data_IF_948088179888
#
_entry.id   IF_948088179888
#
_cell.length_a   1.000
_cell.length_b   1.000
_cell.length_c   1.000
_cell.angle_alpha   90.00
_cell.angle_beta   90.00
_cell.angle_gamma   90.00
#
_symmetry.space_group_name_H-M   'P 1'
#
loop_
_entity.id
_entity.type
_entity.pdbx_description
1 polymer ?
2 non-polymer ?
3 non-polymer ?
4 water ?
#
# COMPACT_ATOMS: atom_id res chain seq x y z
N UNK A 13 7.09 -13.26 -0.47
CA UNK A 13 5.74 -12.72 -0.38
C UNK A 13 5.47 -12.08 0.98
N UNK A 14 4.66 -11.03 0.99
CA UNK A 14 4.31 -10.36 2.23
C UNK A 14 3.04 -10.99 2.81
N UNK A 15 2.02 -11.22 1.98
CA UNK A 15 0.82 -11.90 2.45
C UNK A 15 1.03 -13.40 2.62
N UNK A 16 0.49 -13.96 3.70
CA UNK A 16 0.65 -15.38 4.00
C UNK A 16 0.02 -16.23 2.89
N UNK A 17 -1.19 -15.85 2.50
CA UNK A 17 -1.96 -16.59 1.52
C UNK A 17 -3.04 -15.69 0.96
N UNK A 18 -3.85 -16.21 0.05
CA UNK A 18 -4.85 -15.36 -0.58
C UNK A 18 -5.98 -14.95 0.37
N UNK A 19 -6.25 -15.75 1.40
CA UNK A 19 -7.27 -15.33 2.33
C UNK A 19 -6.83 -14.12 3.16
N UNK A 20 -5.53 -14.03 3.48
CA UNK A 20 -5.01 -12.90 4.24
C UNK A 20 -5.09 -11.60 3.41
N UNK A 21 -4.80 -11.73 2.11
CA UNK A 21 -4.97 -10.61 1.17
C UNK A 21 -6.43 -10.16 1.10
N UNK A 22 -7.33 -11.11 0.90
CA UNK A 22 -8.75 -10.78 0.77
C UNK A 22 -9.26 -10.10 2.04
N UNK A 23 -8.82 -10.61 3.19
CA UNK A 23 -9.18 -10.01 4.47
C UNK A 23 -8.73 -8.56 4.58
N UNK A 24 -7.51 -8.23 4.13
CA UNK A 24 -6.99 -6.87 4.19
C UNK A 24 -7.82 -5.94 3.33
N UNK A 25 -8.15 -6.45 2.13
CA UNK A 25 -8.95 -5.69 1.18
C UNK A 25 -10.31 -5.36 1.81
N UNK A 26 -10.99 -6.37 2.34
CA UNK A 26 -12.33 -6.17 2.87
C UNK A 26 -12.30 -5.30 4.13
N UNK A 27 -11.29 -5.49 4.98
CA UNK A 27 -11.24 -4.77 6.23
C UNK A 27 -10.94 -3.28 5.96
N UNK A 28 -9.97 -3.01 5.10
CA UNK A 28 -9.62 -1.62 4.83
C UNK A 28 -10.77 -0.94 4.09
N UNK A 29 -11.44 -1.68 3.22
CA UNK A 29 -12.60 -1.10 2.50
C UNK A 29 -13.71 -0.72 3.47
N UNK A 30 -14.01 -1.60 4.42
CA UNK A 30 -15.06 -1.32 5.39
C UNK A 30 -14.77 -0.05 6.18
N UNK A 31 -13.53 0.11 6.67
CA UNK A 31 -13.09 1.32 7.36
C UNK A 31 -13.30 2.57 6.50
N UNK A 32 -12.92 2.46 5.22
CA UNK A 32 -12.99 3.57 4.29
C UNK A 32 -14.44 3.99 4.03
N UNK A 33 -15.24 3.03 3.59
CA UNK A 33 -16.58 3.32 3.12
C UNK A 33 -17.48 3.73 4.29
N UNK A 34 -17.12 3.33 5.51
CA UNK A 34 -17.93 3.71 6.68
C UNK A 34 -17.91 5.23 6.90
N UNK A 35 -16.81 5.87 6.53
CA UNK A 35 -16.68 7.32 6.70
C UNK A 35 -17.70 8.12 5.89
N UNK A 36 -18.29 7.51 4.87
CA UNK A 36 -19.20 8.26 4.01
C UNK A 36 -20.64 8.15 4.50
N UNK A 37 -20.89 7.30 5.51
CA UNK A 37 -22.25 7.09 6.00
C UNK A 37 -22.91 8.35 6.52
N UNK A 38 -22.13 9.25 7.11
CA UNK A 38 -22.74 10.46 7.63
C UNK A 38 -22.40 11.70 6.81
N UNK A 39 -22.01 11.51 5.56
CA UNK A 39 -21.81 12.66 4.70
C UNK A 39 -23.11 12.95 3.94
N UNK A 40 -23.70 14.13 4.13
CA UNK A 40 -24.97 14.38 3.38
C UNK A 40 -24.74 14.38 1.87
N UNK A 41 -25.69 13.83 1.11
CA UNK A 41 -25.62 13.88 -0.36
C UNK A 41 -25.48 15.32 -0.86
N UNK A 42 -26.11 16.26 -0.16
CA UNK A 42 -26.06 17.66 -0.59
C UNK A 42 -24.66 18.26 -0.54
N UNK A 43 -23.75 17.64 0.23
CA UNK A 43 -22.39 18.15 0.29
C UNK A 43 -21.39 17.30 -0.50
N UNK A 44 -21.89 16.41 -1.34
CA UNK A 44 -20.99 15.45 -2.00
C UNK A 44 -20.00 16.12 -2.95
N UNK A 45 -20.34 17.30 -3.49
CA UNK A 45 -19.44 17.99 -4.40
C UNK A 45 -18.79 19.22 -3.77
N UNK A 46 -18.91 19.37 -2.44
CA UNK A 46 -18.37 20.55 -1.76
C UNK A 46 -16.84 20.50 -1.73
N UNK A 47 -16.21 21.47 -2.39
CA UNK A 47 -14.75 21.55 -2.42
C UNK A 47 -14.22 22.56 -1.40
N UNK A 48 -13.21 22.15 -0.63
CA UNK A 48 -12.58 23.04 0.34
C UNK A 48 -11.06 23.11 0.04
N UNK A 49 -10.38 24.11 0.57
CA UNK A 49 -8.97 24.32 0.24
C UNK A 49 -8.01 23.26 0.81
N UNK A 50 -8.44 22.59 1.86
CA UNK A 50 -7.53 21.83 2.69
C UNK A 50 -7.36 20.38 2.22
N UNK A 51 -8.34 19.91 1.46
CA UNK A 51 -8.24 18.59 0.82
C UNK A 51 -8.46 18.80 -0.67
N UNK A 52 -7.76 18.01 -1.48
CA UNK A 52 -7.77 18.21 -2.92
C UNK A 52 -9.05 17.72 -3.61
N UNK A 53 -9.74 16.76 -2.99
CA UNK A 53 -10.94 16.19 -3.61
C UNK A 53 -12.21 16.39 -2.81
N UNK A 54 -13.33 16.41 -3.52
CA UNK A 54 -14.67 16.37 -2.92
C UNK A 54 -14.96 14.93 -2.50
N UNK A 55 -16.00 14.70 -1.66
CA UNK A 55 -16.35 13.29 -1.38
C UNK A 55 -16.67 12.47 -2.64
N UNK A 56 -17.41 13.04 -3.59
CA UNK A 56 -17.73 12.31 -4.81
C UNK A 56 -16.47 12.00 -5.64
N UNK A 57 -15.49 12.91 -5.64
CA UNK A 57 -14.25 12.68 -6.37
C UNK A 57 -13.42 11.59 -5.71
N UNK A 58 -13.44 11.59 -4.38
CA UNK A 58 -12.73 10.61 -3.56
C UNK A 58 -13.27 9.20 -3.91
N UNK A 59 -14.60 9.03 -3.87
CA UNK A 59 -15.21 7.76 -4.28
C UNK A 59 -14.95 7.39 -5.74
N UNK A 60 -15.04 8.38 -6.63
CA UNK A 60 -14.87 8.17 -8.08
C UNK A 60 -13.49 7.62 -8.42
N UNK A 61 -12.48 8.12 -7.74
CA UNK A 61 -11.14 7.58 -7.88
C UNK A 61 -11.11 6.06 -7.64
N UNK A 62 -11.74 5.60 -6.56
CA UNK A 62 -11.77 4.18 -6.23
C UNK A 62 -12.59 3.38 -7.23
N UNK A 63 -13.73 3.94 -7.64
CA UNK A 63 -14.57 3.28 -8.61
C UNK A 63 -13.82 3.09 -9.91
N UNK A 64 -13.08 4.11 -10.33
CA UNK A 64 -12.34 4.06 -11.59
C UNK A 64 -11.28 2.99 -11.59
N UNK A 65 -10.45 2.99 -10.55
CA UNK A 65 -9.34 2.04 -10.49
C UNK A 65 -9.79 0.59 -10.27
N UNK A 66 -10.77 0.37 -9.39
CA UNK A 66 -11.26 -0.98 -9.17
C UNK A 66 -11.99 -1.50 -10.41
N UNK A 67 -12.66 -0.62 -11.14
CA UNK A 67 -13.25 -1.04 -12.40
C UNK A 67 -12.19 -1.49 -13.40
N UNK A 68 -11.09 -0.74 -13.48
CA UNK A 68 -10.03 -1.05 -14.42
C UNK A 68 -9.36 -2.40 -14.14
N UNK A 69 -8.99 -2.64 -12.89
CA UNK A 69 -8.33 -3.89 -12.50
C UNK A 69 -9.19 -5.08 -12.91
N UNK A 70 -10.47 -4.97 -12.61
CA UNK A 70 -11.42 -6.02 -12.95
C UNK A 70 -11.51 -6.19 -14.47
N UNK A 71 -11.46 -5.08 -15.20
CA UNK A 71 -11.52 -5.13 -16.66
C UNK A 71 -10.28 -5.76 -17.27
N UNK A 72 -9.10 -5.41 -16.76
CA UNK A 72 -7.87 -6.02 -17.28
C UNK A 72 -7.91 -7.54 -17.14
N UNK A 73 -8.35 -8.01 -15.97
CA UNK A 73 -8.41 -9.46 -15.69
C UNK A 73 -9.44 -10.17 -16.58
N UNK A 74 -10.65 -9.63 -16.63
CA UNK A 74 -11.71 -10.17 -17.48
C UNK A 74 -11.29 -10.23 -18.94
N UNK A 75 -10.75 -9.13 -19.44
CA UNK A 75 -10.30 -9.07 -20.83
C UNK A 75 -9.20 -10.07 -21.12
N UNK A 76 -8.22 -10.17 -20.22
CA UNK A 76 -7.10 -11.07 -20.47
C UNK A 76 -7.56 -12.52 -20.45
N UNK A 77 -8.51 -12.81 -19.57
CA UNK A 77 -9.00 -14.18 -19.39
C UNK A 77 -9.86 -14.66 -20.54
N UNK A 78 -10.30 -13.75 -21.39
CA UNK A 78 -10.99 -14.17 -22.61
C UNK A 78 -10.10 -14.00 -23.85
N UNK A 79 -8.81 -13.78 -23.63
CA UNK A 79 -7.85 -13.75 -24.72
C UNK A 79 -7.70 -12.44 -25.45
N UNK A 80 -8.35 -11.39 -24.95
CA UNK A 80 -8.25 -10.07 -25.56
C UNK A 80 -6.94 -9.36 -25.23
N UNK A 81 -6.58 -8.42 -26.09
CA UNK A 81 -5.46 -7.52 -25.84
C UNK A 81 -5.81 -6.60 -24.68
N UNK A 82 -4.86 -6.36 -23.78
CA UNK A 82 -5.10 -5.43 -22.68
C UNK A 82 -4.14 -4.26 -22.73
N UNK A 83 -4.69 -3.05 -22.88
CA UNK A 83 -3.90 -1.83 -22.86
C UNK A 83 -3.98 -1.17 -21.49
N UNK A 84 -2.88 -1.13 -20.77
CA UNK A 84 -2.87 -0.54 -19.42
C UNK A 84 -2.31 0.89 -19.44
N UNK A 85 -2.91 1.80 -18.65
CA UNK A 85 -4.09 1.60 -17.79
C UNK A 85 -5.38 1.51 -18.59
N UNK A 86 -5.45 2.30 -19.66
CA UNK A 86 -6.57 2.23 -20.59
C UNK A 86 -6.06 2.19 -22.02
N UNK A 87 -6.97 2.08 -22.97
CA UNK A 87 -6.62 2.04 -24.38
C UNK A 87 -6.43 3.45 -24.94
N UNK A 88 -6.84 4.45 -24.16
CA UNK A 88 -6.76 5.85 -24.58
C UNK A 88 -5.71 6.62 -23.79
N UNK A 89 -5.75 6.51 -22.46
CA UNK A 89 -4.73 7.13 -21.62
C UNK A 89 -3.69 6.11 -21.20
N UNK A 90 -2.44 6.31 -21.62
CA UNK A 90 -1.36 5.43 -21.16
C UNK A 90 -0.73 5.98 -19.87
N UNK A 91 0.35 5.36 -19.42
CA UNK A 91 0.85 5.58 -18.06
C UNK A 91 1.44 6.96 -17.80
N UNK A 92 1.79 7.70 -18.85
CA UNK A 92 2.27 9.07 -18.68
C UNK A 92 1.12 10.06 -18.56
N UNK A 93 -0.08 9.56 -18.32
CA UNK A 93 -1.30 10.36 -18.46
C UNK A 93 -2.26 10.14 -17.28
N UNK A 94 -1.70 9.88 -16.10
CA UNK A 94 -2.52 9.51 -14.94
C UNK A 94 -3.33 10.69 -14.40
N UNK A 95 -2.82 11.90 -14.58
CA UNK A 95 -3.58 13.09 -14.22
C UNK A 95 -4.81 13.24 -15.10
N UNK A 96 -4.65 12.91 -16.38
CA UNK A 96 -5.77 12.91 -17.31
C UNK A 96 -6.75 11.78 -16.99
N UNK A 97 -6.20 10.63 -16.62
CA UNK A 97 -7.03 9.48 -16.23
C UNK A 97 -7.90 9.80 -15.02
N UNK A 98 -7.30 10.37 -13.97
CA UNK A 98 -8.04 10.70 -12.75
C UNK A 98 -9.15 11.70 -13.06
N UNK A 99 -8.88 12.51 -14.06
CA UNK A 99 -9.79 13.58 -14.40
C UNK A 99 -10.94 12.98 -15.23
N UNK A 100 -10.64 11.93 -16.00
CA UNK A 100 -11.66 11.11 -16.65
C UNK A 100 -12.53 10.34 -15.64
N UNK A 101 -11.91 9.81 -14.58
CA UNK A 101 -12.66 9.15 -13.50
C UNK A 101 -13.74 10.09 -12.97
N UNK A 102 -13.33 11.33 -12.71
CA UNK A 102 -14.20 12.31 -12.12
C UNK A 102 -15.36 12.70 -13.06
N UNK A 103 -15.09 12.85 -14.35
CA UNK A 103 -16.18 13.14 -15.30
C UNK A 103 -17.11 11.98 -15.49
N UNK A 104 -16.58 10.78 -15.42
CA UNK A 104 -17.38 9.60 -15.61
C UNK A 104 -18.26 9.30 -14.40
N UNK A 105 -17.70 9.37 -13.19
CA UNK A 105 -18.37 8.86 -12.00
C UNK A 105 -18.78 9.86 -10.92
N UNK A 106 -18.08 10.99 -10.82
CA UNK A 106 -18.33 11.90 -9.69
C UNK A 106 -19.70 12.59 -9.72
N UNK A 107 -20.34 12.66 -10.89
CA UNK A 107 -21.71 13.20 -10.97
C UNK A 107 -22.76 12.32 -10.25
N UNK A 108 -22.43 11.06 -10.04
CA UNK A 108 -23.29 10.10 -9.34
C UNK A 108 -23.49 10.50 -7.88
N UNK A 109 -24.57 10.04 -7.26
CA UNK A 109 -24.80 10.27 -5.84
C UNK A 109 -23.83 9.43 -5.01
N UNK A 110 -23.65 9.77 -3.74
CA UNK A 110 -22.78 8.96 -2.87
C UNK A 110 -23.34 7.55 -2.78
N UNK A 111 -24.66 7.46 -2.71
CA UNK A 111 -25.30 6.16 -2.65
C UNK A 111 -25.04 5.28 -3.89
N UNK A 112 -25.11 5.89 -5.08
CA UNK A 112 -24.79 5.16 -6.31
C UNK A 112 -23.32 4.76 -6.39
N UNK A 113 -22.43 5.69 -6.04
CA UNK A 113 -21.00 5.40 -6.00
C UNK A 113 -20.67 4.26 -5.03
N UNK A 114 -21.30 4.32 -3.86
CA UNK A 114 -21.09 3.31 -2.83
C UNK A 114 -21.60 1.94 -3.30
N UNK A 115 -22.75 1.92 -3.97
CA UNK A 115 -23.25 0.66 -4.55
C UNK A 115 -22.27 0.06 -5.57
N UNK A 116 -21.76 0.89 -6.48
CA UNK A 116 -20.84 0.37 -7.49
C UNK A 116 -19.52 -0.08 -6.86
N UNK A 117 -19.00 0.70 -5.94
CA UNK A 117 -17.72 0.34 -5.32
C UNK A 117 -17.86 -0.95 -4.46
N UNK A 118 -19.01 -1.10 -3.80
CA UNK A 118 -19.32 -2.33 -3.06
C UNK A 118 -19.27 -3.54 -3.99
N UNK A 119 -19.92 -3.40 -5.14
CA UNK A 119 -19.98 -4.48 -6.11
C UNK A 119 -18.57 -4.79 -6.65
N UNK A 120 -17.77 -3.75 -6.87
CA UNK A 120 -16.41 -3.95 -7.38
C UNK A 120 -15.53 -4.63 -6.33
N UNK A 121 -15.65 -4.21 -5.09
CA UNK A 121 -14.83 -4.80 -4.03
C UNK A 121 -15.27 -6.27 -3.83
N UNK A 122 -16.57 -6.55 -3.84
CA UNK A 122 -17.06 -7.94 -3.82
C UNK A 122 -16.44 -8.76 -4.95
N UNK A 123 -16.40 -8.18 -6.14
CA UNK A 123 -15.88 -8.89 -7.31
C UNK A 123 -14.37 -9.11 -7.18
N UNK A 124 -13.68 -8.16 -6.58
CA UNK A 124 -12.24 -8.32 -6.39
C UNK A 124 -11.97 -9.45 -5.36
N UNK A 125 -12.78 -9.53 -4.31
CA UNK A 125 -12.67 -10.65 -3.35
C UNK A 125 -12.93 -11.99 -4.02
N UNK A 126 -13.93 -12.04 -4.90
CA UNK A 126 -14.24 -13.25 -5.67
C UNK A 126 -13.12 -13.61 -6.64
N UNK A 127 -12.53 -12.60 -7.25
CA UNK A 127 -11.42 -12.79 -8.16
C UNK A 127 -10.24 -13.44 -7.42
N UNK A 128 -9.94 -12.91 -6.25
CA UNK A 128 -8.87 -13.46 -5.41
C UNK A 128 -9.15 -14.93 -5.03
N UNK A 129 -10.37 -15.20 -4.56
CA UNK A 129 -10.79 -16.56 -4.21
C UNK A 129 -10.60 -17.53 -5.38
N UNK A 130 -10.85 -17.03 -6.59
CA UNK A 130 -10.84 -17.89 -7.77
C UNK A 130 -9.46 -18.10 -8.39
N UNK A 131 -8.49 -17.28 -7.99
CA UNK A 131 -7.13 -17.36 -8.55
C UNK A 131 -6.31 -18.37 -7.78
N UNK A 132 -5.46 -19.09 -8.48
CA UNK A 132 -4.48 -19.93 -7.80
C UNK A 132 -3.51 -19.07 -7.01
N UNK A 133 -2.88 -19.69 -6.02
CA UNK A 133 -1.83 -19.05 -5.28
C UNK A 133 -0.70 -18.57 -6.22
N UNK A 134 -0.41 -19.33 -7.27
CA UNK A 134 0.63 -18.98 -8.24
C UNK A 134 0.31 -17.69 -9.00
N UNK A 135 -0.92 -17.60 -9.49
CA UNK A 135 -1.34 -16.43 -10.27
C UNK A 135 -1.26 -15.16 -9.43
N UNK A 136 -1.64 -15.25 -8.17
CA UNK A 136 -1.61 -14.09 -7.29
C UNK A 136 -0.19 -13.67 -6.89
N UNK A 137 0.67 -14.64 -6.61
CA UNK A 137 1.91 -14.34 -5.90
C UNK A 137 3.22 -14.59 -6.67
N UNK A 138 3.13 -15.10 -7.89
CA UNK A 138 4.33 -15.31 -8.71
C UNK A 138 4.41 -14.27 -9.82
N UNK A 139 5.62 -13.83 -10.19
CA UNK A 139 5.70 -12.88 -11.30
C UNK A 139 5.37 -13.53 -12.64
N UNK A 140 5.02 -12.70 -13.64
CA UNK A 140 4.78 -13.16 -15.02
C UNK A 140 3.64 -14.18 -15.17
N UNK A 141 2.56 -13.97 -14.43
CA UNK A 141 1.38 -14.82 -14.52
C UNK A 141 0.23 -14.14 -15.27
N UNK A 142 0.31 -12.81 -15.38
CA UNK A 142 -0.65 -12.04 -16.17
C UNK A 142 0.09 -11.05 -17.05
N UNK A 143 -0.28 -11.01 -18.33
CA UNK A 143 0.24 -10.00 -19.23
C UNK A 143 -0.08 -8.59 -18.74
N UNK A 144 -1.27 -8.38 -18.18
CA UNK A 144 -1.65 -7.04 -17.74
C UNK A 144 -0.79 -6.59 -16.56
N UNK A 145 -0.37 -7.53 -15.72
CA UNK A 145 0.49 -7.18 -14.60
C UNK A 145 1.90 -6.81 -15.10
N UNK A 146 2.42 -7.58 -16.05
CA UNK A 146 3.73 -7.28 -16.63
C UNK A 146 3.70 -5.93 -17.38
N UNK A 147 2.60 -5.69 -18.09
CA UNK A 147 2.45 -4.49 -18.91
C UNK A 147 2.40 -3.20 -18.10
N UNK A 148 1.90 -3.30 -16.87
CA UNK A 148 1.65 -2.12 -16.05
C UNK A 148 2.92 -1.55 -15.42
N UNK A 149 3.96 -2.38 -15.29
CA UNK A 149 5.21 -1.94 -14.66
C UNK A 149 6.18 -1.34 -15.67
N UNK A 150 5.92 -1.57 -16.96
CA UNK A 150 6.82 -1.13 -18.01
C UNK A 150 6.57 0.33 -18.41
N UNK A 153 7.66 3.88 -13.88
CA UNK A 153 8.28 5.04 -13.22
C UNK A 153 7.57 5.40 -11.91
N UNK A 154 8.28 5.26 -10.79
CA UNK A 154 7.72 5.57 -9.49
C UNK A 154 8.56 6.60 -8.73
N UNK A 155 7.87 7.55 -8.11
CA UNK A 155 8.52 8.64 -7.38
C UNK A 155 8.96 8.20 -6.00
N UNK A 156 9.80 9.03 -5.36
CA UNK A 156 10.34 8.72 -4.04
C UNK A 156 9.24 8.51 -2.98
N UNK A 157 8.23 9.39 -2.95
CA UNK A 157 7.17 9.27 -1.94
C UNK A 157 6.46 7.92 -2.00
N UNK A 158 6.31 7.37 -3.21
CA UNK A 158 5.69 6.06 -3.35
C UNK A 158 6.53 4.98 -2.66
N UNK A 159 7.85 5.05 -2.82
CA UNK A 159 8.73 4.06 -2.20
C UNK A 159 8.73 4.20 -0.69
N UNK A 160 8.59 5.44 -0.20
CA UNK A 160 8.47 5.64 1.24
C UNK A 160 7.16 5.02 1.76
N UNK A 161 6.04 5.33 1.10
CA UNK A 161 4.77 4.69 1.47
C UNK A 161 4.87 3.16 1.48
N UNK A 162 5.43 2.60 0.41
CA UNK A 162 5.46 1.15 0.23
C UNK A 162 6.33 0.44 1.28
N UNK A 163 7.22 1.18 1.94
CA UNK A 163 8.09 0.57 2.95
C UNK A 163 7.78 1.00 4.39
N UNK A 164 6.73 1.79 4.56
CA UNK A 164 6.26 2.16 5.89
C UNK A 164 4.76 1.95 6.01
N UNK A 165 3.97 2.93 5.54
CA UNK A 165 2.51 2.87 5.65
C UNK A 165 1.92 1.53 5.23
N UNK A 166 2.37 1.02 4.09
CA UNK A 166 1.81 -0.22 3.56
C UNK A 166 2.17 -1.42 4.46
N UNK A 167 3.47 -1.67 4.70
CA UNK A 167 3.69 -2.85 5.56
C UNK A 167 3.24 -2.67 7.02
N UNK A 168 3.27 -1.43 7.52
CA UNK A 168 2.77 -1.16 8.87
C UNK A 168 1.30 -1.53 8.98
N UNK A 169 0.56 -1.39 7.89
CA UNK A 169 -0.84 -1.79 7.92
C UNK A 169 -0.96 -3.30 7.84
N UNK A 170 -0.32 -3.87 6.82
CA UNK A 170 -0.40 -5.29 6.52
C UNK A 170 0.16 -6.17 7.65
N UNK A 171 1.31 -5.79 8.18
CA UNK A 171 1.89 -6.57 9.26
C UNK A 171 1.22 -6.28 10.60
N UNK A 172 0.47 -5.19 10.70
CA UNK A 172 -0.38 -5.02 11.88
C UNK A 172 -1.55 -6.00 11.86
N UNK A 173 -2.13 -6.21 10.69
CA UNK A 173 -3.18 -7.23 10.58
C UNK A 173 -2.61 -8.61 10.92
N UNK A 174 -1.39 -8.89 10.46
CA UNK A 174 -0.74 -10.15 10.83
C UNK A 174 -0.63 -10.33 12.33
N UNK A 175 -0.05 -9.33 13.02
CA UNK A 175 0.24 -9.48 14.43
C UNK A 175 -1.06 -9.48 15.28
N UNK A 176 -2.09 -8.78 14.83
CA UNK A 176 -3.39 -8.83 15.52
C UNK A 176 -4.00 -10.24 15.43
N UNK A 177 -3.92 -10.83 14.25
CA UNK A 177 -4.34 -12.23 14.07
C UNK A 177 -3.51 -13.19 14.94
N UNK A 178 -2.18 -13.00 14.93
CA UNK A 178 -1.25 -13.78 15.75
C UNK A 178 -1.67 -13.73 17.23
N UNK A 179 -1.97 -12.53 17.74
CA UNK A 179 -2.30 -12.39 19.15
C UNK A 179 -3.64 -13.07 19.49
N UNK A 180 -4.59 -12.97 18.58
CA UNK A 180 -5.90 -13.59 18.81
C UNK A 180 -5.77 -15.12 18.98
N UNK A 181 -4.86 -15.74 18.23
CA UNK A 181 -4.62 -17.18 18.35
C UNK A 181 -3.65 -17.51 19.49
N UNK A 182 -2.56 -16.75 19.60
CA UNK A 182 -1.46 -17.09 20.53
C UNK A 182 -1.70 -16.69 21.99
N UNK A 183 -2.44 -15.60 22.22
CA UNK A 183 -2.67 -15.11 23.57
C UNK A 183 -4.12 -15.32 24.05
N UNK A 184 -4.86 -16.21 23.39
CA UNK A 184 -6.24 -16.48 23.79
C UNK A 184 -6.31 -17.08 25.20
N UNK B 13 -1.08 12.72 -8.37
CA UNK B 13 -0.51 12.73 -7.02
C UNK B 13 -1.57 12.31 -6.00
N UNK B 14 -1.14 11.58 -4.96
CA UNK B 14 -2.07 11.02 -3.99
C UNK B 14 -1.82 11.51 -2.56
N UNK B 15 -0.60 11.90 -2.24
CA UNK B 15 -0.37 12.72 -1.05
C UNK B 15 -0.20 14.15 -1.54
N UNK B 16 -0.74 15.13 -0.82
CA UNK B 16 -0.73 16.51 -1.30
C UNK B 16 0.57 17.26 -1.01
N UNK B 17 1.23 16.91 0.09
CA UNK B 17 2.50 17.51 0.46
C UNK B 17 3.24 16.60 1.43
N UNK B 18 4.46 16.98 1.78
CA UNK B 18 5.32 16.16 2.64
C UNK B 18 4.79 16.04 4.07
N UNK B 19 4.03 17.05 4.51
CA UNK B 19 3.44 17.00 5.85
C UNK B 19 2.45 15.85 5.98
N UNK B 20 1.58 15.72 4.97
CA UNK B 20 0.61 14.64 4.91
C UNK B 20 1.25 13.23 4.84
N UNK B 21 2.33 13.11 4.09
CA UNK B 21 3.08 11.86 4.02
C UNK B 21 3.64 11.50 5.39
N UNK B 22 4.30 12.48 6.00
CA UNK B 22 4.91 12.30 7.32
C UNK B 22 3.87 11.87 8.36
N UNK B 23 2.72 12.55 8.39
CA UNK B 23 1.66 12.20 9.34
C UNK B 23 1.17 10.76 9.16
N UNK B 24 1.04 10.32 7.91
CA UNK B 24 0.58 8.95 7.64
C UNK B 24 1.60 7.91 8.08
N UNK B 25 2.87 8.18 7.82
CA UNK B 25 3.96 7.31 8.29
C UNK B 25 3.90 7.17 9.81
N UNK B 26 3.86 8.31 10.50
CA UNK B 26 3.84 8.36 11.96
C UNK B 26 2.66 7.62 12.54
N UNK B 27 1.48 7.89 11.99
CA UNK B 27 0.25 7.34 12.55
C UNK B 27 0.10 5.85 12.26
N UNK B 28 0.46 5.41 11.06
CA UNK B 28 0.46 3.98 10.78
C UNK B 28 1.49 3.26 11.64
N UNK B 29 2.63 3.91 11.88
CA UNK B 29 3.66 3.28 12.69
C UNK B 29 3.22 3.10 14.14
N UNK B 30 2.62 4.14 14.71
CA UNK B 30 2.12 4.08 16.07
C UNK B 30 1.10 2.96 16.27
N UNK B 31 0.15 2.83 15.35
CA UNK B 31 -0.84 1.76 15.43
C UNK B 31 -0.17 0.39 15.36
N UNK B 32 0.84 0.27 14.51
CA UNK B 32 1.55 -1.00 14.32
C UNK B 32 2.34 -1.38 15.58
N UNK B 33 3.20 -0.47 16.04
CA UNK B 33 4.15 -0.83 17.09
C UNK B 33 3.43 -1.01 18.43
N UNK B 34 2.29 -0.35 18.61
CA UNK B 34 1.51 -0.47 19.83
C UNK B 34 1.05 -1.91 20.06
N UNK B 35 0.85 -2.67 18.99
CA UNK B 35 0.37 -4.04 19.10
C UNK B 35 1.35 -4.95 19.82
N UNK B 36 2.62 -4.57 19.85
CA UNK B 36 3.65 -5.45 20.43
C UNK B 36 3.86 -5.22 21.93
N UNK B 37 3.23 -4.16 22.46
CA UNK B 37 3.29 -3.86 23.88
C UNK B 37 2.91 -5.03 24.80
N UNK B 38 1.88 -5.77 24.42
CA UNK B 38 1.31 -6.85 25.23
C UNK B 38 1.84 -8.23 24.87
N UNK B 39 2.91 -8.28 24.08
CA UNK B 39 3.45 -9.58 23.69
C UNK B 39 4.61 -9.95 24.60
N UNK B 40 4.52 -11.10 25.29
CA UNK B 40 5.62 -11.56 26.14
C UNK B 40 6.87 -11.85 25.31
N UNK B 41 8.04 -11.44 25.77
CA UNK B 41 9.32 -11.74 25.11
C UNK B 41 9.52 -13.23 24.82
N UNK B 42 9.06 -14.09 25.74
CA UNK B 42 9.24 -15.51 25.58
C UNK B 42 8.48 -16.07 24.38
N UNK B 43 7.51 -15.31 23.87
CA UNK B 43 6.76 -15.73 22.69
C UNK B 43 7.19 -15.05 21.38
N UNK B 44 8.33 -14.38 21.38
CA UNK B 44 8.74 -13.61 20.20
C UNK B 44 9.02 -14.52 19.03
N UNK B 45 9.38 -15.77 19.30
CA UNK B 45 9.66 -16.71 18.24
C UNK B 45 8.54 -17.73 18.03
N UNK B 46 7.36 -17.46 18.59
CA UNK B 46 6.26 -18.41 18.46
C UNK B 46 5.59 -18.30 17.11
N UNK B 47 5.63 -19.39 16.34
CA UNK B 47 5.00 -19.44 15.02
C UNK B 47 3.70 -20.21 15.11
N UNK B 48 2.63 -19.62 14.57
CA UNK B 48 1.35 -20.32 14.51
C UNK B 48 1.05 -20.69 13.06
N UNK B 49 0.09 -21.59 12.86
CA UNK B 49 -0.23 -22.04 11.51
C UNK B 49 -0.94 -20.96 10.68
N UNK B 50 -1.73 -20.13 11.37
CA UNK B 50 -2.58 -19.13 10.71
C UNK B 50 -1.83 -17.92 10.12
N UNK B 51 -0.66 -17.61 10.68
CA UNK B 51 0.12 -16.45 10.24
C UNK B 51 1.54 -16.87 9.89
N UNK B 52 2.10 -16.35 8.81
CA UNK B 52 3.40 -16.84 8.36
C UNK B 52 4.53 -16.45 9.32
N UNK B 53 4.45 -15.26 9.91
CA UNK B 53 5.57 -14.75 10.70
C UNK B 53 5.38 -14.75 12.22
N UNK B 54 6.49 -14.98 12.93
CA UNK B 54 6.58 -14.75 14.37
C UNK B 54 6.61 -13.26 14.67
N UNK B 55 6.33 -12.85 15.92
CA UNK B 55 6.46 -11.43 16.26
C UNK B 55 7.86 -10.88 15.92
N UNK B 56 8.88 -11.67 16.25
CA UNK B 56 10.26 -11.24 15.99
C UNK B 56 10.52 -11.06 14.49
N UNK B 57 10.04 -11.99 13.67
CA UNK B 57 10.20 -11.92 12.21
C UNK B 57 9.41 -10.75 11.64
N UNK B 58 8.23 -10.53 12.22
CA UNK B 58 7.36 -9.43 11.83
C UNK B 58 8.10 -8.10 11.97
N UNK B 59 8.65 -7.84 13.16
CA UNK B 59 9.43 -6.63 13.39
C UNK B 59 10.70 -6.60 12.54
N UNK B 60 11.40 -7.74 12.45
CA UNK B 60 12.66 -7.82 11.69
C UNK B 60 12.47 -7.42 10.23
N UNK B 61 11.32 -7.77 9.65
CA UNK B 61 10.98 -7.36 8.28
C UNK B 61 11.02 -5.84 8.15
N UNK B 62 10.38 -5.15 9.09
CA UNK B 62 10.35 -3.67 9.04
C UNK B 62 11.73 -3.09 9.25
N UNK B 63 12.49 -3.64 10.21
CA UNK B 63 13.84 -3.13 10.46
C UNK B 63 14.68 -3.28 9.21
N UNK B 64 14.59 -4.45 8.56
CA UNK B 64 15.35 -4.69 7.34
C UNK B 64 15.05 -3.70 6.23
N UNK B 65 13.78 -3.55 5.87
CA UNK B 65 13.43 -2.71 4.73
C UNK B 65 13.61 -1.23 4.98
N UNK B 66 13.27 -0.77 6.18
CA UNK B 66 13.49 0.63 6.50
C UNK B 66 14.99 0.93 6.50
N UNK B 67 15.82 -0.02 6.94
CA UNK B 67 17.28 0.18 6.87
C UNK B 67 17.71 0.35 5.41
N UNK B 68 17.15 -0.47 4.52
CA UNK B 68 17.55 -0.42 3.11
C UNK B 68 17.20 0.89 2.40
N UNK B 69 15.95 1.35 2.52
CA UNK B 69 15.56 2.58 1.82
C UNK B 69 16.42 3.76 2.29
N UNK B 70 16.73 3.81 3.58
CA UNK B 70 17.65 4.81 4.09
C UNK B 70 19.03 4.64 3.47
N UNK B 71 19.49 3.39 3.34
CA UNK B 71 20.77 3.13 2.72
C UNK B 71 20.79 3.59 1.25
N UNK B 72 19.72 3.32 0.51
CA UNK B 72 19.66 3.71 -0.91
C UNK B 72 19.92 5.19 -1.07
N UNK B 73 19.18 5.99 -0.28
CA UNK B 73 19.30 7.44 -0.32
C UNK B 73 20.71 7.87 0.06
N UNK B 74 21.27 7.20 1.06
CA UNK B 74 22.63 7.51 1.50
C UNK B 74 23.63 7.19 0.40
N UNK B 75 23.56 5.97 -0.12
CA UNK B 75 24.44 5.54 -1.22
C UNK B 75 24.34 6.48 -2.44
N UNK B 76 23.12 6.89 -2.78
CA UNK B 76 22.91 7.79 -3.89
C UNK B 76 23.55 9.15 -3.61
N UNK B 77 23.40 9.64 -2.38
CA UNK B 77 24.06 10.89 -1.98
C UNK B 77 25.55 10.81 -2.27
N UNK B 78 26.12 9.63 -2.05
CA UNK B 78 27.54 9.37 -2.26
C UNK B 78 27.94 9.30 -3.71
N UNK B 79 26.92 9.22 -4.58
CA UNK B 79 27.14 9.12 -6.00
C UNK B 79 27.11 7.69 -6.50
N UNK B 80 26.89 6.76 -5.57
CA UNK B 80 26.81 5.34 -5.93
C UNK B 80 25.64 5.13 -6.88
N UNK B 81 25.85 4.30 -7.89
CA UNK B 81 24.78 3.96 -8.79
C UNK B 81 24.11 2.68 -8.27
N UNK B 82 22.95 2.87 -7.66
CA UNK B 82 22.28 1.83 -6.88
C UNK B 82 21.16 1.20 -7.68
N UNK B 83 21.33 -0.08 -8.01
CA UNK B 83 20.31 -0.82 -8.73
C UNK B 83 19.80 -2.04 -7.99
N UNK B 84 20.50 -2.40 -6.91
CA UNK B 84 20.26 -3.66 -6.24
C UNK B 84 19.57 -3.28 -4.94
N UNK B 85 18.81 -4.20 -4.33
CA UNK B 85 18.36 -3.87 -2.96
C UNK B 85 19.53 -3.70 -1.98
N UNK B 86 20.62 -4.43 -2.16
CA UNK B 86 21.69 -4.48 -1.15
C UNK B 86 23.11 -4.73 -1.65
N UNK B 87 23.98 -5.01 -0.69
CA UNK B 87 25.33 -5.53 -0.93
C UNK B 87 25.25 -6.71 -1.87
N UNK B 88 24.43 -7.67 -1.46
CA UNK B 88 24.53 -9.05 -1.91
C UNK B 88 23.31 -9.53 -2.66
N UNK B 89 22.14 -8.98 -2.35
CA UNK B 89 20.89 -9.61 -2.75
C UNK B 89 20.19 -8.92 -3.92
N UNK B 90 19.88 -9.72 -4.93
CA UNK B 90 19.14 -9.27 -6.11
C UNK B 90 17.73 -8.78 -5.82
N UNK B 91 17.08 -8.27 -6.87
CA UNK B 91 15.67 -7.93 -6.81
C UNK B 91 14.85 -9.18 -7.10
N UNK B 92 15.58 -10.29 -7.24
CA UNK B 92 14.97 -11.59 -7.42
C UNK B 92 15.48 -12.52 -6.31
N UNK B 93 16.14 -11.90 -5.33
CA UNK B 93 16.69 -12.61 -4.17
C UNK B 93 15.96 -12.19 -2.89
N UNK B 94 14.74 -11.64 -3.06
CA UNK B 94 13.97 -11.09 -1.93
C UNK B 94 13.62 -12.13 -0.87
N UNK B 95 13.26 -13.33 -1.30
CA UNK B 95 12.98 -14.42 -0.37
C UNK B 95 14.21 -14.69 0.48
N UNK B 96 15.38 -14.63 -0.14
CA UNK B 96 16.65 -14.85 0.56
C UNK B 96 17.03 -13.63 1.40
N UNK B 97 16.66 -12.44 0.92
CA UNK B 97 16.90 -11.20 1.65
C UNK B 97 16.09 -11.18 2.94
N UNK B 98 14.81 -11.54 2.87
CA UNK B 98 13.96 -11.61 4.05
C UNK B 98 14.54 -12.60 5.05
N UNK B 99 15.06 -13.70 4.51
CA UNK B 99 15.75 -14.69 5.31
C UNK B 99 16.88 -13.93 5.99
N UNK B 100 17.77 -13.27 5.23
CA UNK B 100 18.86 -12.47 5.84
C UNK B 100 18.39 -11.51 6.96
N UNK B 101 17.26 -10.85 6.75
CA UNK B 101 16.67 -9.98 7.78
C UNK B 101 16.46 -10.78 9.08
N UNK B 102 15.88 -11.97 8.95
CA UNK B 102 15.56 -12.78 10.11
C UNK B 102 16.81 -13.19 10.91
N UNK B 103 17.88 -13.66 10.26
CA UNK B 103 19.06 -14.06 11.03
C UNK B 103 19.81 -12.85 11.61
N UNK B 104 19.80 -11.73 10.91
CA UNK B 104 20.55 -10.56 11.36
C UNK B 104 19.94 -10.06 12.66
N UNK B 105 18.61 -10.17 12.75
CA UNK B 105 17.92 -9.73 13.96
C UNK B 105 17.40 -10.91 14.78
N UNK B 106 17.89 -12.11 14.48
CA UNK B 106 17.53 -13.28 15.26
C UNK B 106 18.13 -13.17 16.66
N UNK B 107 17.36 -13.66 17.64
CA UNK B 107 17.73 -13.56 19.04
C UNK B 107 17.89 -12.11 19.51
N UNK B 108 17.30 -11.17 18.77
CA UNK B 108 17.05 -9.83 19.30
C UNK B 108 15.70 -9.85 20.00
N UNK B 109 15.62 -9.21 21.16
CA UNK B 109 14.36 -9.09 21.88
C UNK B 109 13.40 -8.15 21.13
N UNK B 110 12.11 -8.29 21.42
CA UNK B 110 11.09 -7.38 20.92
C UNK B 110 11.39 -5.96 21.36
N UNK B 111 11.88 -5.81 22.58
CA UNK B 111 12.27 -4.50 23.09
C UNK B 111 13.39 -3.89 22.23
N UNK B 112 14.42 -4.70 21.95
CA UNK B 112 15.54 -4.24 21.13
C UNK B 112 15.11 -3.93 19.68
N UNK B 113 14.28 -4.78 19.11
CA UNK B 113 13.80 -4.58 17.75
C UNK B 113 12.96 -3.32 17.66
N UNK B 114 12.15 -3.10 18.69
CA UNK B 114 11.30 -1.90 18.73
C UNK B 114 12.14 -0.63 18.78
N UNK B 115 13.18 -0.65 19.59
CA UNK B 115 14.08 0.49 19.71
C UNK B 115 14.72 0.83 18.37
N UNK B 116 15.15 -0.20 17.64
CA UNK B 116 15.82 0.03 16.35
C UNK B 116 14.85 0.52 15.29
N UNK B 117 13.67 -0.09 15.25
CA UNK B 117 12.62 0.34 14.31
C UNK B 117 12.19 1.78 14.57
N UNK B 118 12.01 2.15 15.84
CA UNK B 118 11.78 3.54 16.20
C UNK B 118 12.81 4.49 15.60
N UNK B 119 14.09 4.11 15.71
CA UNK B 119 15.18 4.94 15.20
C UNK B 119 15.11 5.12 13.69
N UNK B 120 14.79 4.04 12.99
CA UNK B 120 14.69 4.06 11.55
C UNK B 120 13.52 4.92 11.08
N UNK B 121 12.39 4.81 11.77
CA UNK B 121 11.19 5.56 11.38
C UNK B 121 11.44 7.06 11.57
N UNK B 122 12.15 7.41 12.63
CA UNK B 122 12.57 8.81 12.79
C UNK B 122 13.55 9.29 11.73
N UNK B 123 14.50 8.44 11.36
CA UNK B 123 15.45 8.78 10.31
C UNK B 123 14.70 9.01 9.00
N UNK B 124 13.67 8.20 8.77
CA UNK B 124 12.81 8.37 7.60
C UNK B 124 12.04 9.68 7.69
N UNK B 125 11.60 10.03 8.90
CA UNK B 125 10.97 11.32 9.14
C UNK B 125 11.90 12.46 8.79
N UNK B 126 13.16 12.33 9.19
CA UNK B 126 14.17 13.34 8.85
C UNK B 126 14.49 13.40 7.36
N UNK B 127 14.54 12.23 6.74
CA UNK B 127 14.77 12.15 5.30
C UNK B 127 13.68 12.91 4.53
N UNK B 128 12.42 12.75 4.92
CA UNK B 128 11.33 13.48 4.30
C UNK B 128 11.52 14.99 4.47
N UNK B 129 11.76 15.43 5.71
CA UNK B 129 12.01 16.84 5.99
C UNK B 129 13.10 17.42 5.12
N UNK B 130 14.20 16.68 4.98
CA UNK B 130 15.37 17.16 4.27
C UNK B 130 15.17 17.11 2.75
N UNK B 131 14.10 16.46 2.32
CA UNK B 131 13.82 16.36 0.89
C UNK B 131 12.88 17.47 0.44
N UNK B 132 13.22 18.12 -0.67
CA UNK B 132 12.35 19.15 -1.23
C UNK B 132 11.05 18.51 -1.71
N UNK B 133 10.05 19.34 -1.99
CA UNK B 133 8.80 18.85 -2.54
C UNK B 133 9.08 18.10 -3.85
N UNK B 134 10.01 18.60 -4.63
CA UNK B 134 10.29 18.10 -5.97
C UNK B 134 10.89 16.68 -6.00
N UNK B 135 11.88 16.42 -5.16
CA UNK B 135 12.52 15.12 -5.20
C UNK B 135 11.62 14.04 -4.57
N UNK B 136 10.70 14.47 -3.72
CA UNK B 136 9.70 13.56 -3.15
C UNK B 136 8.63 13.16 -4.16
N UNK B 137 8.22 14.11 -4.99
CA UNK B 137 6.98 13.94 -5.77
C UNK B 137 7.14 13.93 -7.30
N UNK B 138 8.30 14.29 -7.82
CA UNK B 138 8.46 14.21 -9.28
C UNK B 138 9.36 13.05 -9.72
N UNK B 139 9.01 12.41 -10.84
CA UNK B 139 9.75 11.26 -11.39
C UNK B 139 11.21 11.56 -11.73
N UNK B 140 12.04 10.52 -11.77
CA UNK B 140 13.44 10.60 -12.21
C UNK B 140 14.29 11.56 -11.39
N UNK B 141 14.04 11.63 -10.08
CA UNK B 141 14.81 12.50 -9.21
C UNK B 141 15.81 11.72 -8.34
N UNK B 142 15.61 10.41 -8.23
CA UNK B 142 16.58 9.54 -7.58
C UNK B 142 16.79 8.31 -8.45
N UNK B 143 18.04 7.97 -8.75
CA UNK B 143 18.24 6.81 -9.61
C UNK B 143 17.88 5.51 -8.89
N UNK B 144 17.88 5.51 -7.55
CA UNK B 144 17.44 4.30 -6.86
C UNK B 144 15.96 4.06 -7.04
N UNK B 145 15.17 5.14 -7.13
CA UNK B 145 13.74 4.98 -7.33
C UNK B 145 13.45 4.47 -8.75
N UNK B 146 14.15 5.04 -9.73
CA UNK B 146 14.06 4.57 -11.11
C UNK B 146 14.41 3.09 -11.17
N UNK B 147 15.59 2.78 -10.65
CA UNK B 147 16.09 1.42 -10.65
C UNK B 147 15.20 0.37 -10.00
N UNK B 148 14.62 0.70 -8.85
CA UNK B 148 13.82 -0.26 -8.11
C UNK B 148 12.53 -0.55 -8.86
N UNK B 149 12.11 0.40 -9.70
CA UNK B 149 10.92 0.24 -10.53
C UNK B 149 11.20 -0.76 -11.65
N UNK B 150 12.47 -0.86 -12.02
CA UNK B 150 12.87 -1.73 -13.13
C UNK B 150 12.71 -3.20 -12.76
N UNK B 153 9.68 -6.03 -11.36
CA UNK B 153 8.55 -6.87 -11.72
C UNK B 153 7.52 -6.95 -10.58
N UNK B 154 6.25 -6.76 -10.92
CA UNK B 154 5.20 -6.75 -9.90
C UNK B 154 4.15 -7.84 -10.10
N UNK B 155 3.92 -8.60 -9.03
CA UNK B 155 2.90 -9.66 -9.04
C UNK B 155 1.49 -9.09 -9.01
N UNK B 156 0.52 -9.92 -9.40
CA UNK B 156 -0.89 -9.54 -9.34
C UNK B 156 -1.31 -9.01 -7.97
N UNK B 157 -0.88 -9.68 -6.91
CA UNK B 157 -1.33 -9.31 -5.58
C UNK B 157 -0.87 -7.91 -5.17
N UNK B 158 0.28 -7.48 -5.67
CA UNK B 158 0.74 -6.11 -5.41
C UNK B 158 -0.17 -5.08 -6.08
N UNK B 159 -0.59 -5.35 -7.31
CA UNK B 159 -1.53 -4.47 -7.98
C UNK B 159 -2.88 -4.44 -7.28
N UNK B 160 -3.31 -5.56 -6.73
CA UNK B 160 -4.56 -5.57 -5.99
C UNK B 160 -4.43 -4.69 -4.74
N UNK B 161 -3.35 -4.89 -3.99
CA UNK B 161 -3.09 -4.06 -2.80
C UNK B 161 -3.04 -2.55 -3.12
N UNK B 162 -2.25 -2.20 -4.15
CA UNK B 162 -2.03 -0.83 -4.57
C UNK B 162 -3.32 -0.14 -5.04
N UNK B 163 -4.30 -0.92 -5.47
CA UNK B 163 -5.57 -0.32 -5.90
C UNK B 163 -6.74 -0.57 -4.95
N UNK B 164 -6.48 -1.16 -3.79
CA UNK B 164 -7.53 -1.33 -2.80
C UNK B 164 -7.02 -0.87 -1.44
N UNK B 165 -6.34 -1.77 -0.73
CA UNK B 165 -5.83 -1.51 0.61
C UNK B 165 -5.13 -0.15 0.72
N UNK B 166 -4.22 0.13 -0.20
CA UNK B 166 -3.42 1.34 -0.09
C UNK B 166 -4.29 2.60 -0.21
N UNK B 167 -5.06 2.76 -1.32
CA UNK B 167 -5.87 4.00 -1.35
C UNK B 167 -7.03 3.99 -0.33
N UNK B 168 -7.54 2.82 0.04
CA UNK B 168 -8.61 2.79 1.04
C UNK B 168 -8.08 3.35 2.36
N UNK B 169 -6.78 3.23 2.59
CA UNK B 169 -6.16 3.83 3.75
C UNK B 169 -5.94 5.34 3.63
N UNK B 170 -5.23 5.73 2.57
CA UNK B 170 -4.85 7.12 2.39
C UNK B 170 -6.06 8.01 2.07
N UNK B 171 -7.03 7.50 1.30
CA UNK B 171 -8.19 8.34 0.97
C UNK B 171 -9.21 8.35 2.12
N UNK B 172 -9.10 7.39 3.03
CA UNK B 172 -9.85 7.48 4.26
C UNK B 172 -9.31 8.63 5.11
N UNK B 173 -7.99 8.76 5.23
CA UNK B 173 -7.43 9.93 5.90
C UNK B 173 -7.90 11.25 5.25
N UNK B 174 -7.92 11.30 3.91
CA UNK B 174 -8.40 12.49 3.20
C UNK B 174 -9.86 12.86 3.50
N UNK B 175 -10.73 11.86 3.49
CA UNK B 175 -12.16 12.17 3.68
C UNK B 175 -12.43 12.57 5.13
N UNK B 176 -11.66 12.03 6.08
CA UNK B 176 -11.80 12.42 7.48
C UNK B 176 -11.35 13.87 7.69
N UNK B 177 -10.28 14.27 7.01
CA UNK B 177 -9.87 15.66 7.03
C UNK B 177 -10.93 16.59 6.41
N UNK B 178 -11.55 16.14 5.32
CA UNK B 178 -12.64 16.91 4.69
C UNK B 178 -13.80 17.09 5.70
N UNK B 179 -14.18 16.01 6.39
CA UNK B 179 -15.28 16.04 7.35
C UNK B 179 -15.00 16.99 8.52
N UNK B 180 -13.74 17.10 8.90
CA UNK B 180 -13.34 17.97 10.01
C UNK B 180 -13.71 19.42 9.71
N UNK B 181 -13.51 19.83 8.47
CA UNK B 181 -13.76 21.20 8.04
C UNK B 181 -15.19 21.42 7.54
N UNK B 182 -15.70 20.48 6.75
CA UNK B 182 -17.00 20.64 6.10
C UNK B 182 -18.20 20.32 7.00
N UNK B 183 -18.06 19.37 7.92
CA UNK B 183 -19.21 18.96 8.71
C UNK B 183 -19.20 19.51 10.13
N UNK B 184 -18.72 20.73 10.29
CA UNK B 184 -18.69 21.35 11.62
C UNK B 184 -19.98 22.12 11.85
#
# INVERSE_FOLDING_TARGET
MRGSHHHHHHGSRTYSDKNELKEEVLKSYKKYIAEFNDIPEKLKDLRIDEVDRTPAENLAYQVGWTTLILKWESDEQSGLEVKTPTETFKWNQLGELYQHFTETYASLTIKELTAQLNDNVDAIGNMIDSMSDEVLFKPHMRNWADSATKNAVWEVYKFIHINTVAPFGTFRTKIRKWKKVALK
MRGSHHHHHHGSRTYSDKNELKEEVLKSYKKYIAEFNDIPEKLKDLRIDEVDRTPAENLAYQVGWTTLILKWESDEQSGLEVKTPTETFKWNQLGELYQHFTETYASLTIKELTAQLNDNVDAIGNMIDSMSDEVLFKPHMRNWADSATKNAVWEVYKFIHINTVAPFGTFRTKIRKWKKVALK
#
